data_IF_233890679909
#
_entry.id   IF_233890679909
#
_cell.length_a   1.000
_cell.length_b   1.000
_cell.length_c   1.000
_cell.angle_alpha   90.00
_cell.angle_beta   90.00
_cell.angle_gamma   90.00
#
_symmetry.space_group_name_H-M   'P 1'
#
loop_
_entity.id
_entity.type
_entity.pdbx_description
1 polymer ?
#
# COMPACT_ATOMS: atom_id res chain seq x y z
N UNK A 1 -4.17 20.86 2.83
CA UNK A 1 -3.51 20.94 1.41
C UNK A 1 -4.04 20.85 0.14
N UNK A 2 -3.71 21.65 -0.61
CA UNK A 2 -3.69 21.76 -2.09
C UNK A 2 -4.24 20.55 -3.07
N UNK A 3 -5.17 20.67 -4.13
CA UNK A 3 -5.13 19.86 -4.86
C UNK A 3 -3.78 19.67 -5.00
N UNK A 4 -3.11 18.14 -5.38
CA UNK A 4 -1.88 17.88 -6.06
C UNK A 4 -2.07 18.06 -7.70
N UNK A 5 -1.43 19.09 -8.78
CA UNK A 5 -2.04 19.91 -9.87
C UNK A 5 -1.07 18.16 -10.95
N UNK A 6 -2.49 17.10 -10.79
CA UNK A 6 -1.09 15.65 -11.31
C UNK A 6 -1.32 16.29 -13.12
N UNK A 7 -1.93 17.02 -13.38
CA UNK A 7 -1.70 17.43 -14.79
C UNK A 7 -0.82 17.67 -15.61
N UNK A 8 0.60 18.06 -14.76
CA UNK A 8 2.21 18.64 -14.93
C UNK A 8 2.75 17.02 -14.90
N UNK A 9 2.53 16.23 -14.72
CA UNK A 9 3.38 15.22 -14.21
C UNK A 9 3.02 13.84 -15.03
N UNK A 10 4.25 13.31 -15.31
CA UNK A 10 3.47 12.03 -16.46
C UNK A 10 2.46 10.82 -15.28
N UNK A 11 2.19 10.27 -16.42
CA UNK A 11 1.34 9.11 -15.31
C UNK A 11 2.50 8.48 -14.66
N UNK A 12 4.08 7.81 -15.09
CA UNK A 12 4.44 7.23 -14.15
C UNK A 12 4.82 7.84 -12.80
N UNK A 13 4.91 9.24 -12.99
CA UNK A 13 5.50 9.92 -11.61
C UNK A 13 3.93 9.90 -10.85
N UNK A 14 3.11 10.26 -11.25
CA UNK A 14 1.46 10.16 -10.87
C UNK A 14 1.69 9.01 -9.92
N UNK A 15 1.51 7.89 -10.59
CA UNK A 15 1.55 6.43 -10.41
C UNK A 15 2.76 5.99 -8.86
N UNK A 16 3.82 7.07 -8.79
CA UNK A 16 4.89 6.68 -8.00
C UNK A 16 4.59 7.36 -6.88
N UNK A 17 4.44 8.51 -7.22
CA UNK A 17 3.66 9.49 -5.73
C UNK A 17 2.50 9.06 -5.23
N UNK A 18 1.51 8.27 -6.09
CA UNK A 18 0.24 7.66 -5.10
C UNK A 18 0.79 6.58 -4.24
N UNK A 19 1.98 5.49 -4.92
CA UNK A 19 2.39 4.35 -4.12
C UNK A 19 2.85 4.84 -3.18
N UNK A 20 3.82 6.11 -3.08
CA UNK A 20 4.65 6.65 -1.76
C UNK A 20 3.86 7.57 -0.76
N UNK A 21 2.70 8.17 -1.09
CA UNK A 21 1.89 8.66 -0.73
C UNK A 21 0.87 7.78 0.39
N UNK A 22 0.81 6.18 -0.20
CA UNK A 22 0.32 5.53 0.23
C UNK A 22 0.92 4.95 1.55
N UNK A 23 2.44 4.41 0.95
CA UNK A 23 3.36 4.23 2.17
C UNK A 23 3.73 5.01 3.17
N UNK A 24 3.32 6.27 3.02
CA UNK A 24 3.99 7.41 4.12
C UNK A 24 3.53 7.64 5.32
N UNK A 25 3.09 6.26 5.61
CA UNK A 25 2.05 6.73 6.75
C UNK A 25 2.29 5.13 7.76
N UNK A 26 2.70 5.18 9.27
CA UNK A 26 3.15 4.26 9.77
C UNK A 26 2.67 3.24 10.09
N UNK A 27 1.69 3.26 10.31
CA UNK A 27 0.07 2.02 10.09
C UNK A 27 0.30 1.35 9.13
N UNK A 28 0.33 2.08 7.73
CA UNK A 28 0.19 1.56 6.27
C UNK A 28 1.47 0.37 6.09
N UNK A 29 2.96 0.86 6.76
CA UNK A 29 3.85 0.29 6.60
C UNK A 29 3.61 -1.05 7.81
N UNK A 30 2.94 -0.92 9.06
CA UNK A 30 2.86 -1.87 9.54
C UNK A 30 2.03 -3.12 9.34
N UNK A 31 0.64 -2.71 8.44
CA UNK A 31 -0.25 -3.37 7.69
C UNK A 31 0.35 -4.05 6.57
N UNK A 32 1.62 -3.80 5.92
CA UNK A 32 2.06 -4.18 5.08
C UNK A 32 3.22 -4.95 5.36
N UNK A 33 3.91 -4.82 6.40
CA UNK A 33 4.97 -6.11 7.21
C UNK A 33 4.40 -7.48 7.34
N UNK A 34 2.79 -6.65 8.75
CA UNK A 34 2.50 -7.91 8.97
C UNK A 34 1.34 -8.96 7.87
N UNK A 35 1.06 -8.07 6.76
CA UNK A 35 0.66 -8.82 5.50
C UNK A 35 1.74 -9.96 5.05
N UNK A 36 2.91 -9.07 4.59
CA UNK A 36 3.95 -10.26 4.46
C UNK A 36 4.73 -11.45 4.98
N UNK A 37 4.45 -10.98 6.31
CA UNK A 37 4.79 -11.85 7.81
C UNK A 37 3.46 -13.32 7.11
N UNK A 38 2.45 -13.07 7.33
CA UNK A 38 1.72 -14.01 7.13
C UNK A 38 1.62 -14.78 5.86
N UNK A 39 1.79 -13.88 4.98
CA UNK A 39 2.32 -14.82 3.75
C UNK A 39 0.82 -15.17 2.78
N UNK A 40 -0.64 -14.69 3.28
CA UNK A 40 -1.89 -14.80 3.01
C UNK A 40 -2.53 -14.03 3.35
N UNK A 41 -3.83 -14.50 2.66
CA UNK A 41 -5.16 -12.90 2.55
C UNK A 41 -5.60 -13.16 3.44
N UNK A 42 -5.75 -12.19 4.71
CA UNK A 42 -6.38 -11.79 5.98
C UNK A 42 -7.93 -11.72 6.22
N UNK A 43 -8.69 -11.68 6.81
CA UNK A 43 -10.15 -11.18 6.80
C UNK A 43 -10.58 -10.36 8.20
N UNK A 44 -10.30 -10.49 9.03
CA UNK A 44 -10.28 -10.04 10.46
C UNK A 44 -9.31 -9.83 11.30
N UNK A 45 -8.42 -10.26 11.35
CA UNK A 45 -7.54 -10.96 12.42
C UNK A 45 -6.16 -9.13 12.33
N UNK A 46 -5.96 -8.34 11.64
CA UNK A 46 -5.67 -7.56 11.36
C UNK A 46 -5.68 -6.51 12.98
N UNK A 47 -6.74 -6.23 13.38
CA UNK A 47 -7.27 -5.88 14.36
C UNK A 47 -6.62 -5.81 15.63
N UNK A 48 -6.46 -6.82 15.61
CA UNK A 48 -5.99 -7.75 17.12
C UNK A 48 -3.87 -7.29 16.84
N UNK A 49 -3.65 -6.87 15.56
CA UNK A 49 -1.89 -6.92 15.57
C UNK A 49 -1.49 -5.70 15.35
N UNK A 50 -2.61 -4.72 15.34
CA UNK A 50 -2.13 -3.34 15.72
C UNK A 50 -2.82 -2.64 16.54
N UNK A 51 -2.59 -1.52 17.54
CA UNK A 51 -3.01 -0.96 18.26
C UNK A 51 -4.21 0.41 17.98
N UNK A 52 -5.00 -0.30 16.85
CA UNK A 52 -5.86 1.06 16.31
C UNK A 52 -7.11 0.13 16.27
N UNK A 53 -8.19 1.28 16.08
CA UNK A 53 -9.73 1.26 16.73
C UNK A 53 -9.77 0.50 14.91
N UNK A 54 -11.11 -0.50 14.78
CA UNK A 54 -11.27 -0.99 13.36
C UNK A 54 -11.54 0.10 12.60
N UNK A 55 -12.04 1.32 12.72
CA UNK A 55 -12.57 1.82 11.41
C UNK A 55 -11.13 2.56 11.26
N UNK A 56 -10.03 2.94 11.90
CA UNK A 56 -9.04 3.33 11.67
C UNK A 56 -8.32 2.54 10.34
N UNK A 57 -8.77 0.87 10.60
CA UNK A 57 -7.74 0.08 10.24
C UNK A 57 -8.71 -0.23 9.05
N UNK A 58 -9.65 -0.04 8.59
CA UNK A 58 -10.31 0.14 7.64
C UNK A 58 -10.40 1.05 6.91
N UNK A 59 -9.65 2.13 6.93
CA UNK A 59 -9.55 3.33 6.50
C UNK A 59 -8.30 3.02 5.66
N UNK A 60 -7.22 2.61 6.92
CA UNK A 60 -6.08 2.56 6.02
C UNK A 60 -5.88 1.31 4.93
N UNK A 61 -6.32 -0.13 5.29
CA UNK A 61 -6.67 -0.82 4.10
C UNK A 61 -7.30 -0.35 2.91
N UNK A 62 -8.13 0.37 3.24
CA UNK A 62 -8.96 1.46 1.45
C UNK A 62 -7.66 2.10 1.59
N UNK A 63 -7.06 3.21 1.74
CA UNK A 63 -6.13 3.31 1.51
C UNK A 63 -5.05 2.87 0.35
N UNK A 64 -4.41 2.02 1.27
CA UNK A 64 -3.59 0.64 0.44
C UNK A 64 -4.31 0.20 -1.05
N UNK A 65 -5.34 -0.27 -0.26
CA UNK A 65 -6.32 -1.05 -1.83
C UNK A 65 -6.16 0.43 -3.10
N UNK A 66 -6.97 1.53 -2.75
CA UNK A 66 -6.93 2.42 -4.12
C UNK A 66 -5.69 2.81 -4.16
N UNK A 67 -4.24 2.88 -3.54
CA UNK A 67 -2.92 2.60 -4.02
C UNK A 67 -2.45 1.37 -4.96
N UNK A 68 -3.29 0.32 -4.73
CA UNK A 68 -2.73 -0.94 -5.88
C UNK A 68 -1.86 -2.03 -4.98
N UNK A 69 -1.94 -1.45 -3.20
CA UNK A 69 -0.38 -2.32 -2.50
C UNK A 69 -1.18 -3.07 -1.72
N UNK A 70 -2.09 -3.26 -2.20
CA UNK A 70 -3.59 -4.85 -1.25
C UNK A 70 -4.69 -4.95 -2.32
N UNK A 71 -4.60 -6.08 -2.44
CA UNK A 71 -5.65 -6.61 -3.14
C UNK A 71 -6.99 -6.88 -2.35
N UNK A 72 -8.50 -7.06 -2.08
CA UNK A 72 -9.45 -7.43 -1.16
C UNK A 72 -10.52 -8.08 -1.76
N UNK A 73 -10.55 -9.59 -1.88
CA UNK A 73 -11.76 -10.60 -1.86
C UNK A 73 -12.84 -10.48 -1.06
N UNK A 74 -13.96 -10.75 -1.73
CA UNK A 74 -15.25 -11.33 -0.34
C UNK A 74 -14.98 -12.83 -0.09
N UNK A 75 -15.06 -12.72 0.94
CA UNK A 75 -15.24 -14.45 1.39
C UNK A 75 -16.30 -14.22 2.53
N UNK A 76 -17.32 -14.93 2.00
CA UNK A 76 -19.07 -15.09 2.84
C UNK A 76 -19.05 -13.80 2.87
N UNK A 77 -18.74 -13.55 4.71
CA UNK A 77 -19.12 -12.11 5.00
C UNK A 77 -18.00 -11.40 5.30
N UNK A 78 -17.15 -11.63 5.48
CA UNK A 78 -15.61 -10.97 5.16
C UNK A 78 -14.66 -10.06 4.26
N UNK A 79 -14.23 -9.53 4.34
CA UNK A 79 -13.05 -8.91 3.44
C UNK A 79 -11.62 -9.51 3.65
N UNK A 80 -11.10 -10.22 2.88
CA UNK A 80 -9.72 -10.46 3.34
C UNK A 80 -8.94 -9.53 1.81
N UNK A 81 -7.87 -9.38 2.57
CA UNK A 81 -6.70 -8.38 1.93
C UNK A 81 -5.38 -8.87 1.70
N UNK A 82 -4.67 -9.11 0.90
CA UNK A 82 -3.51 -9.63 0.69
C UNK A 82 -2.94 -8.64 -0.05
N UNK A 83 -1.32 -8.89 -0.27
CA UNK A 83 -0.54 -8.27 -0.70
C UNK A 83 -0.38 -8.00 -2.52
N UNK A 84 -0.74 -7.17 -3.33
CA UNK A 84 -0.69 -6.98 -4.34
C UNK A 84 0.86 -6.84 -5.04
N UNK A 85 1.82 -7.69 -5.95
CA UNK A 85 2.68 -7.35 -6.12
C UNK A 85 2.77 -6.11 -7.23
N UNK A 86 2.06 -6.13 -8.35
CA UNK A 86 2.17 -4.93 -9.22
C UNK A 86 2.91 -3.98 -8.53
N UNK A 87 2.17 -3.57 -7.62
CA UNK A 87 2.77 -1.65 -7.00
C UNK A 87 3.88 -2.13 -6.65
N UNK A 88 4.46 -3.20 -5.89
CA UNK A 88 5.65 -3.66 -5.12
C UNK A 88 6.96 -3.39 -6.78
N UNK A 89 6.15 -4.23 -7.77
CA UNK A 89 7.19 -4.15 -8.58
C UNK A 89 7.79 -3.06 -9.62
N UNK A 90 6.84 -2.22 -9.54
CA UNK A 90 6.99 -1.03 -10.05
C UNK A 90 7.82 0.30 -9.03
N UNK A 91 7.53 -0.49 -7.73
CA UNK A 91 8.43 0.78 -7.15
C UNK A 91 9.64 0.34 -6.76
N UNK A 92 10.07 -1.50 -6.96
CA UNK A 92 11.39 -2.09 -7.26
C UNK A 92 11.80 -1.54 -8.27
N UNK A 93 11.21 -1.70 -9.40
CA UNK A 93 11.86 -0.98 -11.00
C UNK A 93 12.32 0.38 -10.57
N UNK A 94 11.23 1.90 -10.19
CA UNK A 94 11.87 2.40 -10.13
C UNK A 94 12.96 2.79 -8.97
N UNK A 95 13.11 2.41 -7.79
CA UNK A 95 14.01 2.51 -7.06
C UNK A 95 15.32 1.71 -7.22
N UNK A 96 15.25 0.89 -8.19
CA UNK A 96 16.37 -0.14 -8.48
C UNK A 96 17.34 1.31 -9.40
N UNK A 97 16.51 1.53 -10.92
CA UNK A 97 16.99 2.75 -11.41
C UNK A 97 17.79 3.85 -10.76
N UNK A 98 16.92 4.66 -10.00
CA UNK A 98 17.57 5.18 -9.09
C UNK A 98 19.05 5.02 -8.15
N UNK A 99 18.49 3.93 -7.43
CA UNK A 99 20.16 3.44 -6.60
C UNK A 99 21.06 2.97 -7.68
N UNK A 100 20.92 2.65 -8.73
CA UNK A 100 22.04 2.59 -9.46
C UNK A 100 22.94 3.62 -10.37
N UNK A 101 22.09 4.92 -10.59
CA UNK A 101 22.42 6.32 -10.81
C UNK A 101 23.32 6.58 -9.50
N UNK A 102 22.47 7.00 -8.40
CA UNK A 102 23.54 7.16 -7.03
C UNK A 102 24.42 6.63 -6.60
N UNK A 103 24.90 5.29 -7.04
CA UNK A 103 25.91 4.47 -6.53
C UNK A 103 27.06 4.98 -7.45
N UNK A 104 27.06 5.51 -8.05
CA UNK A 104 28.04 6.07 -9.11
C UNK A 104 28.20 7.65 -8.56
#
# INVERSE_FOLDING_TARGET
MGATKTEYFTDKQNQIATIAKALGHPARVAIIDYLLKVNACICSDIVTELPLAQPTISQHLKELKSAGLIKGNIEGNAICYCIDETAFNILKNYFSNVTSIVSE
#
